data_IF_206215113711
#
_entry.id   IF_206215113711
#
_cell.length_a   1.000
_cell.length_b   1.000
_cell.length_c   1.000
_cell.angle_alpha   90.00
_cell.angle_beta   90.00
_cell.angle_gamma   90.00
#
_symmetry.space_group_name_H-M   'P 1'
#
loop_
_entity.id
_entity.type
_entity.pdbx_description
1 polymer ?
#
# COMPACT_ATOMS: atom_id res chain seq x y z
N UNK A 1 10.35 16.48 3.31
CA UNK A 1 11.01 16.06 4.35
C UNK A 1 13.08 16.83 4.62
N UNK A 2 13.66 16.79 5.41
CA UNK A 2 14.84 16.61 5.66
C UNK A 2 15.80 15.56 5.35
N UNK A 3 15.04 14.35 5.67
CA UNK A 3 15.53 12.98 5.49
C UNK A 3 14.78 12.44 4.11
N UNK A 4 15.23 12.11 3.29
CA UNK A 4 14.68 11.36 1.94
C UNK A 4 14.29 9.60 2.07
N UNK A 5 14.77 8.93 3.12
CA UNK A 5 14.69 8.08 3.29
C UNK A 5 13.17 7.78 3.62
N UNK A 6 12.42 8.97 4.78
CA UNK A 6 11.37 8.95 5.01
C UNK A 6 10.21 9.08 4.25
N UNK A 7 10.87 10.34 3.27
CA UNK A 7 9.90 10.28 1.81
C UNK A 7 9.40 9.11 0.87
N UNK A 8 10.72 8.34 1.03
CA UNK A 8 10.66 7.39 0.13
C UNK A 8 9.51 6.16 0.40
N UNK A 9 9.69 5.68 2.03
CA UNK A 9 9.43 4.68 2.47
C UNK A 9 8.03 5.22 3.01
N UNK A 10 7.95 7.02 3.23
CA UNK A 10 5.97 6.99 3.28
C UNK A 10 5.05 7.00 1.71
N UNK A 11 6.17 7.03 0.74
CA UNK A 11 5.83 7.07 -0.92
C UNK A 11 5.44 5.46 -1.17
N UNK A 12 6.76 4.52 -0.89
CA UNK A 12 6.41 3.38 -0.62
C UNK A 12 5.41 2.38 -0.30
N UNK A 13 5.21 2.67 1.33
CA UNK A 13 3.92 1.93 1.77
C UNK A 13 2.38 2.61 1.59
N UNK A 14 2.47 3.65 1.12
CA UNK A 14 0.85 4.04 0.27
C UNK A 14 1.20 3.17 -1.31
N UNK A 15 2.33 3.06 -2.02
CA UNK A 15 1.66 3.28 -3.34
C UNK A 15 2.32 1.60 -3.59
N UNK A 16 2.18 1.06 -2.64
CA UNK A 16 2.67 -0.55 -2.53
C UNK A 16 1.43 -1.04 -2.40
N UNK A 17 0.29 -0.38 -1.43
CA UNK A 17 -0.76 -1.07 -0.77
C UNK A 17 -1.82 -0.46 -2.26
N UNK A 18 -2.03 0.78 -2.25
CA UNK A 18 -2.84 1.26 -3.44
C UNK A 18 -2.45 0.15 -4.61
N UNK A 19 -1.20 -0.41 -5.11
CA UNK A 19 -0.96 -0.71 -6.01
C UNK A 19 -1.11 -2.38 -6.11
N UNK A 20 -1.57 -3.23 -5.09
CA UNK A 20 -1.89 -4.50 -4.80
C UNK A 20 -3.30 -4.43 -4.67
N UNK A 21 -3.92 -3.75 -4.18
CA UNK A 21 -5.15 -3.80 -3.33
C UNK A 21 -6.11 -3.18 -4.59
N UNK A 22 -5.73 -2.48 -5.96
CA UNK A 22 -6.76 -2.26 -7.15
C UNK A 22 -6.34 -3.26 -7.81
N UNK A 23 -5.25 -3.64 -8.11
CA UNK A 23 -5.11 -5.36 -9.01
C UNK A 23 -5.19 -6.34 -8.58
N UNK A 24 -5.91 -6.65 -7.34
CA UNK A 24 -6.40 -7.80 -6.78
C UNK A 24 -7.36 -8.32 -6.82
N UNK A 25 -7.90 -6.85 -6.60
CA UNK A 25 -9.50 -6.43 -6.42
C UNK A 25 -9.89 -6.75 -8.22
N UNK A 26 -9.26 -6.05 -9.00
CA UNK A 26 -9.56 -5.37 -10.20
C UNK A 26 -10.68 -4.25 -10.22
N UNK A 27 -10.52 -3.41 -9.17
CA UNK A 27 -11.54 -2.48 -8.68
C UNK A 27 -11.01 -1.06 -8.96
N UNK A 28 -11.40 -0.13 -8.92
CA UNK A 28 -10.56 1.02 -8.58
C UNK A 28 -10.99 1.47 -7.03
N UNK A 29 -10.20 2.37 -7.09
CA UNK A 29 -9.97 3.05 -4.91
C UNK A 29 -11.26 2.92 -4.57
N UNK A 30 -12.31 3.35 -4.94
CA UNK A 30 -13.78 3.84 -4.69
C UNK A 30 -14.72 2.97 -3.81
N UNK A 31 -14.65 1.58 -5.21
CA UNK A 31 -15.38 0.51 -4.23
C UNK A 31 -14.81 -0.25 -2.76
N UNK A 32 -12.80 -0.06 -3.33
CA UNK A 32 -12.30 -0.81 -2.16
C UNK A 32 -12.33 0.13 -0.64
N UNK A 33 -12.70 1.78 -0.96
CA UNK A 33 -13.18 2.34 0.43
C UNK A 33 -13.84 1.98 0.66
N UNK A 34 -15.54 2.05 0.19
CA UNK A 34 -16.51 2.20 0.60
C UNK A 34 -16.91 0.57 0.66
N UNK A 35 -16.47 -0.15 0.45
CA UNK A 35 -16.67 -1.77 1.01
C UNK A 35 -16.01 -1.86 2.00
N UNK A 36 -16.69 -2.09 3.67
CA UNK A 36 -15.93 -2.84 5.05
C UNK A 36 -15.10 -4.26 4.73
N UNK A 37 -15.59 -4.88 4.29
CA UNK A 37 -14.02 -6.04 4.01
C UNK A 37 -13.08 -6.19 3.41
N UNK A 38 -13.12 -4.76 1.87
CA UNK A 38 -12.15 -4.38 1.40
C UNK A 38 -11.32 -3.53 1.89
N UNK A 39 -11.83 -2.88 2.36
CA UNK A 39 -11.10 -1.43 3.51
C UNK A 39 -10.16 -2.13 4.63
N UNK A 40 -10.98 -3.19 5.25
CA UNK A 40 -10.15 -4.11 6.23
C UNK A 40 -9.11 -4.69 5.39
N UNK A 41 -8.96 -5.32 4.19
CA UNK A 41 -7.66 -5.66 3.57
C UNK A 41 -6.64 -4.54 3.16
N UNK A 42 -6.89 -3.80 2.72
CA UNK A 42 -6.40 -2.31 2.43
C UNK A 42 -5.68 -2.07 3.79
N UNK A 43 -6.05 -1.76 4.72
CA UNK A 43 -5.89 -1.66 6.07
C UNK A 43 -4.70 -2.32 6.89
N UNK A 44 -5.16 -3.74 6.65
CA UNK A 44 -3.87 -4.91 6.93
C UNK A 44 -2.66 -4.86 6.19
N UNK A 45 -3.37 -4.70 5.04
CA UNK A 45 -1.74 -4.93 4.11
C UNK A 45 -0.82 -3.56 4.50
N UNK A 46 -1.55 -1.73 4.98
CA UNK A 46 -1.31 -0.71 5.44
C UNK A 46 -0.38 -1.16 6.60
N UNK A 47 -0.71 -1.75 7.39
CA UNK A 47 -0.04 -1.97 8.61
C UNK A 47 1.32 -2.93 8.88
N UNK A 48 0.62 -3.92 8.25
CA UNK A 48 2.29 -4.82 7.25
C UNK A 48 3.47 -4.06 6.56
N UNK A 49 2.67 -3.23 5.70
CA UNK A 49 4.41 -2.28 4.88
C UNK A 49 4.56 -1.47 5.77
N UNK A 50 3.71 -0.75 6.66
CA UNK A 50 4.66 0.05 7.44
C UNK A 50 5.14 -0.80 8.61
N UNK A 51 4.61 -2.06 9.23
CA UNK A 51 5.59 -2.60 10.07
C UNK A 51 6.72 -2.72 10.30
N UNK A 52 6.83 -2.95 8.25
CA UNK A 52 8.12 -3.17 7.38
C UNK A 52 9.16 -2.09 7.27
N UNK A 53 8.81 -0.93 7.59
CA UNK A 53 9.44 0.30 7.25
C UNK A 53 10.24 0.80 8.84
N UNK A 54 9.18 0.42 9.69
CA UNK A 54 9.29 0.96 11.47
C UNK A 54 11.06 -0.01 11.62
N UNK A 55 10.61 -1.56 11.26
CA UNK A 55 11.50 -3.00 11.25
C UNK A 55 13.09 -2.21 10.20
N UNK A 56 12.73 -1.46 9.52
CA UNK A 56 14.21 -0.78 8.28
C UNK A 56 14.53 0.21 9.41
N UNK A 57 14.25 0.77 10.28
CA UNK A 57 14.65 2.01 10.82
C UNK A 57 14.23 3.20 10.39
N UNK A 58 13.38 3.28 10.11
CA UNK A 58 13.11 4.41 9.03
C UNK A 58 11.76 4.85 9.83
N UNK A 59 11.71 5.85 10.21
CA UNK A 59 10.69 7.23 11.09
C UNK A 59 9.78 7.89 10.48
N UNK A 60 9.19 6.77 9.72
CA UNK A 60 7.68 7.05 9.12
C UNK A 60 6.74 6.91 10.42
N UNK A 61 6.22 8.41 10.22
CA UNK A 61 5.33 8.89 10.92
C UNK A 61 4.05 7.96 11.15
N UNK A 62 3.88 7.67 12.20
CA UNK A 62 2.46 6.80 12.65
C UNK A 62 0.76 7.22 12.23
N UNK A 63 1.06 8.38 11.83
CA UNK A 63 -0.48 8.94 11.01
C UNK A 63 -0.39 8.52 9.92
N UNK A 64 0.32 7.86 8.99
CA UNK A 64 0.21 6.96 7.94
C UNK A 64 -0.73 5.33 8.33
N UNK A 65 -0.70 5.35 9.52
CA UNK A 65 -1.87 4.12 9.88
C UNK A 65 -2.93 4.49 10.73
N UNK A 66 -3.18 5.86 11.00
CA UNK A 66 -4.11 6.19 11.76
C UNK A 66 -5.76 5.81 10.42
N UNK A 67 -6.66 5.16 11.68
CA UNK A 67 -7.46 4.62 10.67
C UNK A 67 -8.11 5.50 9.88
N UNK A 68 -8.60 6.89 10.75
CA UNK A 68 -9.59 7.64 9.91
C UNK A 68 -8.51 8.58 8.85
N UNK A 69 -7.00 8.57 9.46
CA UNK A 69 -6.58 9.42 8.34
C UNK A 69 -6.46 8.18 7.06
N UNK A 70 -5.79 7.14 7.07
CA UNK A 70 -5.88 6.26 6.34
C UNK A 70 -7.35 6.54 5.01
N UNK A 71 -8.80 6.06 6.11
CA UNK A 71 -9.63 6.39 5.48
C UNK A 71 -9.81 7.50 3.98
N UNK A 72 -9.68 9.06 5.62
CA UNK A 72 -9.76 9.66 4.45
C UNK A 72 -8.66 9.97 3.45
N UNK A 73 -7.51 9.90 3.63
CA UNK A 73 -6.27 9.75 2.91
C UNK A 73 -6.52 9.14 1.18
N UNK A 74 -7.19 8.06 1.10
CA UNK A 74 -7.89 7.22 0.16
C UNK A 74 -9.36 7.55 -0.65
N UNK A 75 -10.08 7.85 0.68
CA UNK A 75 -11.44 8.54 0.35
C UNK A 75 -11.02 9.89 -0.79
N UNK A 76 -9.88 10.55 -0.63
CA UNK A 76 -9.80 11.87 -1.24
C UNK A 76 -9.35 11.75 -2.95
N UNK A 77 -9.24 10.63 -3.14
CA UNK A 77 -9.08 10.08 -4.69
C UNK A 77 -10.12 10.15 -4.92
N UNK A 78 -9.74 10.55 -6.38
CA UNK A 78 -10.98 10.48 -7.45
C UNK A 78 -11.48 8.73 -7.38
N UNK A 79 -12.92 8.37 -7.32
CA UNK A 79 -13.27 6.97 -6.85
C UNK A 79 -12.92 6.08 -8.16
N UNK A 80 -12.66 6.62 -9.28
CA UNK A 80 -12.12 6.11 -10.57
C UNK A 80 -10.99 5.42 -11.05
N UNK A 81 -10.19 6.10 -9.59
CA UNK A 81 -8.83 5.75 -9.71
C UNK A 81 -8.11 4.38 -9.62
N UNK A 82 -7.39 4.38 -10.36
CA UNK A 82 -6.72 2.48 -10.89
C UNK A 82 -5.25 3.63 -10.61
N UNK A 83 -4.84 2.08 -10.29
CA UNK A 83 -3.18 1.73 -10.23
C UNK A 83 -2.64 1.47 -11.58
N UNK A 84 -1.00 1.97 -11.52
CA UNK A 84 -0.59 1.84 -12.92
C UNK A 84 -0.79 0.07 -12.90
N UNK A 85 -0.42 -0.53 -12.12
CA UNK A 85 -0.05 -2.09 -11.69
C UNK A 85 -1.83 -2.64 -12.27
N UNK A 86 -2.67 -2.28 -12.29
CA UNK A 86 -3.83 -2.15 -12.33
C UNK A 86 -4.57 -2.42 -14.04
N UNK A 87 -3.72 -0.97 -14.75
CA UNK A 87 -3.97 -0.77 -15.70
C UNK A 87 -3.30 -1.71 -16.57
N UNK A 88 -2.03 -2.22 -16.42
CA UNK A 88 -1.07 -3.22 -16.74
C UNK A 88 -1.75 -4.45 -16.69
N UNK A 89 -2.37 -4.76 -15.20
CA UNK A 89 -2.86 -5.94 -15.67
C UNK A 89 -4.14 -5.63 -16.25
N UNK A 90 -4.80 -4.99 -16.64
CA UNK A 90 -6.30 -4.98 -17.54
C UNK A 90 -5.49 -4.86 -19.79
N UNK A 91 -4.24 -4.28 -19.06
CA UNK A 91 -3.87 -4.75 -20.71
C UNK A 91 -2.85 -5.95 -20.95
N UNK A 92 -2.89 -6.95 -19.85
CA UNK A 92 -2.18 -8.32 -20.35
C UNK A 92 -0.55 -8.08 -19.92
N UNK A 93 0.09 -6.77 -19.15
CA UNK A 93 1.16 -6.79 -19.60
C UNK A 93 1.29 -7.04 -17.95
N UNK A 94 3.28 -7.13 -17.76
CA UNK A 94 4.11 -7.86 -16.77
C UNK A 94 4.14 -6.77 -15.71
N UNK A 95 3.94 -7.22 -14.84
CA UNK A 95 3.36 -6.53 -13.23
C UNK A 95 4.52 -5.79 -12.84
N UNK A 96 4.12 -5.06 -11.70
CA UNK A 96 5.56 -4.13 -11.13
C UNK A 96 5.43 -4.85 -9.83
N UNK A 97 4.72 -6.06 -9.15
CA UNK A 97 4.65 -6.87 -8.09
C UNK A 97 5.41 -7.81 -7.60
N UNK A 98 6.68 -7.65 -7.75
CA UNK A 98 7.64 -8.09 -7.39
C UNK A 98 8.47 -7.00 -6.97
N UNK A 99 8.47 -5.67 -7.12
CA UNK A 99 8.98 -4.96 -6.30
C UNK A 99 8.02 -3.80 -5.74
N UNK A 100 6.46 -3.95 -5.35
CA UNK A 100 6.04 -3.47 -4.30
C UNK A 100 5.18 -4.41 -3.46
N UNK A 101 4.75 -5.24 -3.40
CA UNK A 101 3.92 -6.05 -2.59
C UNK A 101 5.57 -7.31 -2.34
N UNK A 102 5.76 -7.49 -3.53
CA UNK A 102 7.00 -8.72 -3.34
C UNK A 102 7.86 -7.96 -2.06
N UNK A 103 8.59 -6.89 -2.80
CA UNK A 103 9.35 -6.20 -1.89
C UNK A 103 8.76 -5.78 -0.47
N UNK A 104 7.54 -5.59 0.09
CA UNK A 104 7.16 -6.22 1.71
C UNK A 104 7.60 -7.46 1.96
N UNK A 105 7.13 -8.26 0.98
CA UNK A 105 7.29 -9.82 2.02
C UNK A 105 8.83 -10.19 2.22
N UNK A 106 9.23 -9.91 0.97
CA UNK A 106 11.03 -10.38 1.31
C UNK A 106 11.60 -9.16 2.23
N UNK A 107 11.33 -8.21 2.20
CA UNK A 107 12.13 -7.50 3.73
C UNK A 107 11.28 -7.97 4.99
N UNK A 108 9.76 -8.18 5.10
CA UNK A 108 9.45 -8.92 5.72
C UNK A 108 10.40 -10.23 6.79
N UNK A 109 10.30 -10.87 6.00
CA UNK A 109 10.93 -12.37 5.80
C UNK A 109 12.14 -12.17 6.70
N UNK A 110 12.81 -11.00 5.80
CA UNK A 110 14.46 -10.84 6.39
C UNK A 110 14.76 -10.14 7.76
N UNK A 111 13.44 -9.60 8.06
CA UNK A 111 13.36 -8.27 9.26
C UNK A 111 12.58 -9.24 10.29
N UNK A 112 12.26 -10.30 10.11
CA UNK A 112 11.39 -11.40 10.88
C UNK A 112 9.65 -10.07 11.19
N UNK A 113 9.50 -9.53 10.35
CA UNK A 113 8.08 -9.46 10.37
C UNK A 113 6.74 -9.78 9.58
N UNK A 114 6.11 -10.20 10.42
CA UNK A 114 4.50 -10.85 9.40
C UNK A 114 4.47 -10.09 8.65
N UNK A 115 4.23 -10.41 7.17
CA UNK A 115 3.68 -10.23 6.18
C UNK A 115 2.92 -10.97 5.04
N UNK A 116 1.60 -11.45 6.05
CA UNK A 116 0.76 -12.59 5.18
C UNK A 116 -0.07 -12.02 4.41
#
# INVERSE_FOLDING_TARGET
SDDIGVDIWTKFVRLSVFSGMTAVTRCPIGPIVSDPALFAMLYGALNEAYAVARASGIAVSPSIVAEDAVRKAYAAMAPQAKSSMLQDLERGRRLELPWLSGAVVRLGERLGVPTP
#
